data_IF_054623254492
#
_entry.id   IF_054623254492
#
_cell.length_a   1.000
_cell.length_b   1.000
_cell.length_c   1.000
_cell.angle_alpha   90.00
_cell.angle_beta   90.00
_cell.angle_gamma   90.00
#
_symmetry.space_group_name_H-M   'P 1'
#
loop_
_entity.id
_entity.type
_entity.pdbx_description
1 polymer ?
#
# COMPACT_ATOMS: atom_id res chain seq x y z
N UNK A 1 1.67 10.50 -9.45
CA UNK A 1 2.10 9.69 -8.83
C UNK A 1 2.94 8.32 -9.92
N UNK A 2 1.58 7.76 -10.54
CA UNK A 2 1.82 6.24 -11.95
C UNK A 2 3.03 6.80 -12.38
N UNK A 3 3.02 8.28 -12.79
CA UNK A 3 4.10 8.93 -14.08
C UNK A 3 5.18 8.98 -13.23
N UNK A 4 5.49 8.91 -12.09
CA UNK A 4 6.83 9.48 -11.70
C UNK A 4 7.56 7.92 -11.51
N UNK A 5 6.67 6.77 -10.96
CA UNK A 5 7.16 5.61 -10.75
C UNK A 5 6.85 4.08 -11.61
N UNK A 6 6.31 4.83 -12.51
CA UNK A 6 6.00 3.75 -13.89
C UNK A 6 7.19 2.41 -14.12
N UNK A 7 8.37 3.03 -13.93
CA UNK A 7 9.43 1.67 -13.91
C UNK A 7 9.44 0.62 -12.52
N UNK A 8 9.05 1.19 -11.17
CA UNK A 8 9.11 0.18 -10.05
C UNK A 8 7.21 0.17 -9.68
N UNK A 9 6.46 0.44 -10.48
CA UNK A 9 5.82 0.25 -10.15
C UNK A 9 4.87 -1.48 -10.15
N UNK A 10 4.35 -2.40 -10.00
CA UNK A 10 4.48 -3.69 -10.06
C UNK A 10 5.32 -4.52 -9.75
N UNK A 11 6.77 -4.33 -9.71
CA UNK A 11 7.60 -4.91 -9.87
C UNK A 11 8.23 -4.92 -7.92
N UNK A 12 8.33 -3.37 -7.56
CA UNK A 12 8.72 -3.29 -6.63
C UNK A 12 7.95 -2.22 -5.20
N UNK A 13 7.00 -1.93 -5.77
CA UNK A 13 6.21 -0.58 -5.56
C UNK A 13 4.48 -1.20 -5.81
N UNK A 14 3.78 -1.04 -4.89
CA UNK A 14 2.11 -0.67 -5.49
C UNK A 14 1.82 0.71 -5.35
N UNK A 15 1.53 1.18 -6.17
CA UNK A 15 0.91 2.92 -5.94
C UNK A 15 -0.91 2.99 -6.39
N UNK A 16 -1.59 3.74 -5.17
CA UNK A 16 -2.58 3.54 -4.96
C UNK A 16 -3.28 4.80 -4.65
N UNK A 17 -3.78 6.15 -5.78
CA UNK A 17 -3.82 6.94 -5.70
C UNK A 17 -3.05 7.99 -4.90
N UNK A 18 -3.33 8.71 -3.54
CA UNK A 18 -2.12 8.95 -2.58
C UNK A 18 -1.39 8.52 -2.08
N UNK A 19 -1.72 6.89 -1.74
CA UNK A 19 -0.69 5.94 -0.90
C UNK A 19 0.58 4.84 -2.03
N UNK A 20 1.03 4.58 -1.11
CA UNK A 20 1.98 3.79 -2.07
C UNK A 20 3.02 2.72 -0.79
N UNK A 21 3.39 1.48 -1.32
CA UNK A 21 3.59 0.84 -0.15
C UNK A 21 4.95 -0.14 -1.32
N UNK A 22 5.95 -0.18 -0.51
CA UNK A 22 7.11 -0.93 -0.97
C UNK A 22 7.33 -1.96 -0.17
N UNK A 23 7.48 -3.07 -1.08
CA UNK A 23 7.83 -4.69 -1.02
C UNK A 23 9.22 -5.51 -1.55
N UNK A 24 9.52 -6.44 -0.04
CA UNK A 24 10.10 -7.16 -0.39
C UNK A 24 10.70 -8.53 0.07
N UNK A 25 11.04 -9.14 -0.14
CA UNK A 25 11.21 -10.53 0.51
C UNK A 25 12.13 -10.50 1.33
N UNK A 26 12.72 -9.95 1.57
CA UNK A 26 14.17 -9.66 2.61
C UNK A 26 13.78 -7.95 3.22
N UNK A 27 14.54 -8.01 4.42
CA UNK A 27 14.70 -7.02 4.99
C UNK A 27 15.03 -6.12 4.03
N UNK A 28 16.55 -6.66 3.53
CA UNK A 28 17.82 -5.90 3.04
C UNK A 28 17.38 -5.72 1.21
N UNK A 29 16.73 -6.36 0.81
CA UNK A 29 15.65 -6.33 0.08
C UNK A 29 14.68 -4.68 -0.10
N UNK A 30 13.88 -4.93 0.63
CA UNK A 30 13.06 -3.92 1.34
C UNK A 30 13.81 -2.63 1.40
N UNK A 31 14.99 -2.63 2.08
CA UNK A 31 15.47 -1.48 2.46
C UNK A 31 16.06 -0.80 1.00
N UNK A 32 16.72 -1.33 0.27
CA UNK A 32 17.32 -1.55 -0.92
C UNK A 32 16.16 -0.51 -2.17
N UNK A 33 15.18 -0.67 -1.95
CA UNK A 33 13.91 -0.27 -2.41
C UNK A 33 13.17 0.67 -1.92
N UNK A 34 13.33 1.03 -0.74
CA UNK A 34 12.62 1.77 0.06
C UNK A 34 13.75 3.30 -0.16
N UNK A 35 15.02 2.77 -0.20
CA UNK A 35 16.44 3.75 -0.69
C UNK A 35 15.90 4.48 -1.96
N UNK A 36 16.07 3.55 -3.14
CA UNK A 36 15.57 3.58 -4.39
C UNK A 36 14.29 5.32 -4.50
N UNK A 37 13.10 4.76 -3.49
CA UNK A 37 11.81 5.33 -3.86
C UNK A 37 12.06 6.48 -3.14
N UNK A 38 12.84 6.57 -2.13
CA UNK A 38 12.84 7.97 -1.67
C UNK A 38 13.97 8.81 -2.72
N UNK A 39 14.71 8.55 -3.28
CA UNK A 39 15.67 8.65 -3.97
C UNK A 39 14.73 9.49 -4.81
N UNK A 40 13.58 8.76 -5.50
CA UNK A 40 13.14 9.21 -7.12
C UNK A 40 11.72 10.28 -6.20
N UNK A 41 11.59 10.61 -4.87
CA UNK A 41 10.54 11.37 -4.11
C UNK A 41 11.42 12.56 -4.30
N UNK A 42 13.02 12.47 -3.61
CA UNK A 42 13.52 14.20 -3.73
C UNK A 42 14.01 14.89 -5.48
N UNK A 43 14.45 13.82 -6.04
CA UNK A 43 14.15 13.97 -7.53
C UNK A 43 13.06 14.72 -8.19
N UNK A 44 11.58 14.53 -7.51
CA UNK A 44 10.65 14.79 -8.24
C UNK A 44 9.93 15.87 -7.28
N UNK A 45 10.88 16.24 -5.80
CA UNK A 45 10.28 17.25 -4.64
C UNK A 45 9.00 16.57 -4.49
N UNK A 46 8.56 15.09 -4.41
CA UNK A 46 7.37 14.85 -3.67
C UNK A 46 7.96 14.50 -2.28
N UNK A 47 7.02 14.77 -1.54
CA UNK A 47 6.87 15.72 0.05
C UNK A 47 6.59 14.22 0.34
N UNK A 48 7.34 13.38 1.83
CA UNK A 48 6.52 12.68 1.96
C UNK A 48 5.85 12.73 3.77
N UNK A 49 4.57 12.74 3.63
CA UNK A 49 3.95 12.92 5.21
C UNK A 49 4.64 11.63 5.93
N UNK A 50 5.40 12.47 7.38
CA UNK A 50 6.23 11.34 8.21
C UNK A 50 5.15 10.83 9.55
N UNK A 51 4.56 11.18 9.70
CA UNK A 51 3.09 10.82 10.85
C UNK A 51 1.83 10.14 10.16
N UNK A 52 2.26 9.69 8.91
CA UNK A 52 0.95 8.82 7.86
C UNK A 52 2.07 7.52 7.69
N UNK A 53 3.27 7.76 7.19
CA UNK A 53 4.12 6.68 6.89
C UNK A 53 4.65 5.74 8.02
N UNK A 54 4.65 4.23 7.01
CA UNK A 54 4.69 3.10 8.15
C UNK A 54 5.95 2.40 7.35
N UNK A 55 6.67 2.35 8.27
CA UNK A 55 8.48 1.60 7.49
C UNK A 55 8.67 0.44 8.30
N UNK A 56 9.21 -0.60 7.32
CA UNK A 56 9.69 -1.72 8.08
C UNK A 56 9.06 -2.82 8.82
N UNK A 57 7.74 -2.82 8.07
CA UNK A 57 6.04 -3.19 9.15
C UNK A 57 6.36 -4.29 8.54
N UNK A 58 5.96 -5.47 8.77
CA UNK A 58 5.66 -7.04 8.76
C UNK A 58 4.46 -7.28 8.06
N UNK A 59 3.47 -6.54 8.63
CA UNK A 59 1.97 -6.31 7.95
C UNK A 59 1.71 -4.41 8.01
N UNK A 60 1.02 -4.54 6.57
CA UNK A 60 0.52 -3.54 6.83
C UNK A 60 -0.71 -3.44 6.33
N UNK A 61 -1.88 -2.14 6.44
CA UNK A 61 -2.91 -1.84 5.47
C UNK A 61 -2.96 -1.29 4.45
N UNK A 62 -2.81 -1.82 2.74
CA UNK A 62 -2.70 -0.84 1.76
C UNK A 62 -4.50 -1.04 1.60
N UNK A 63 -5.25 0.06 0.99
CA UNK A 63 -6.66 0.26 0.61
C UNK A 63 -7.66 -0.98 1.57
N UNK A 64 -7.29 -0.56 2.97
CA UNK A 64 -8.03 -1.69 4.23
C UNK A 64 -7.80 -2.70 3.54
N UNK A 65 -7.18 -3.55 3.06
CA UNK A 65 -6.63 -4.97 3.39
C UNK A 65 -5.36 -4.92 3.71
N UNK A 66 -5.70 -6.23 4.70
CA UNK A 66 -3.74 -6.27 5.74
C UNK A 66 -3.17 -7.33 4.83
N UNK A 67 -2.14 -6.21 4.34
CA UNK A 67 -1.14 -7.47 3.47
C UNK A 67 -0.25 -8.04 4.53
N UNK A 68 0.00 -9.01 4.15
CA UNK A 68 1.45 -10.01 5.03
C UNK A 68 1.68 -10.86 4.22
N UNK A 69 3.17 -11.63 4.89
CA UNK A 69 4.12 -12.31 3.87
C UNK A 69 2.76 -13.48 3.50
N UNK A 70 1.78 -13.83 4.67
CA UNK A 70 0.51 -15.27 3.77
C UNK A 70 -0.28 -15.06 3.11
N UNK A 71 -0.20 -13.73 2.67
CA UNK A 71 -1.33 -13.19 1.55
C UNK A 71 -2.24 -12.09 2.05
N UNK A 72 -2.55 -11.16 1.12
CA UNK A 72 -3.71 -10.73 1.24
C UNK A 72 -4.54 -10.46 2.25
N UNK A 73 -4.92 -10.12 3.11
CA UNK A 73 -6.33 -10.68 3.89
C UNK A 73 -7.49 -9.81 3.79
N UNK A 74 -8.50 -10.34 3.36
CA UNK A 74 -9.61 -9.04 3.76
C UNK A 74 -9.79 -8.54 4.65
N UNK A 75 -9.83 -6.79 5.07
CA UNK A 75 -10.06 -6.60 6.32
C UNK A 75 -11.20 -6.90 7.17
N UNK A 76 -11.36 -7.65 8.18
CA UNK A 76 -12.24 -8.05 8.65
C UNK A 76 -13.65 -6.87 9.46
N UNK A 77 -13.27 -5.66 9.82
CA UNK A 77 -13.53 -4.45 9.58
C UNK A 77 -14.55 -4.15 8.16
N UNK A 78 -14.53 -5.00 7.12
CA UNK A 78 -15.09 -4.74 5.73
C UNK A 78 -16.23 -5.50 5.97
N UNK A 79 -15.70 -7.09 6.20
CA UNK A 79 -16.31 -8.22 6.14
C UNK A 79 -17.36 -8.30 6.99
N UNK A 80 -17.45 -7.65 8.19
CA UNK A 80 -18.28 -7.35 9.20
C UNK A 80 -19.24 -6.34 8.68
N UNK A 81 -19.03 -5.48 8.11
CA UNK A 81 -19.84 -4.54 7.22
C UNK A 81 -20.84 -5.07 6.24
N UNK A 82 -20.27 -5.25 5.73
CA UNK A 82 -20.64 -5.99 4.60
C UNK A 82 -21.48 -7.12 4.60
N UNK A 83 -21.22 -8.25 6.22
CA UNK A 83 -22.31 -9.40 6.85
C UNK A 83 -23.77 -8.83 7.59
N UNK A 84 -23.60 -7.33 7.91
CA UNK A 84 -25.02 -6.63 8.41
C UNK A 84 -25.14 -6.22 7.74
N UNK A 85 -24.94 -5.93 6.44
CA UNK A 85 -25.81 -4.96 5.26
C UNK A 85 -27.18 -5.64 4.78
N UNK A 86 -28.51 -5.35 5.32
CA UNK A 86 -29.34 -5.63 5.36
C UNK A 86 -30.05 -5.90 3.53
N UNK A 87 -30.30 -7.18 3.02
CA UNK A 87 -31.43 -7.12 1.83
C UNK A 87 -31.47 -5.84 0.92
N UNK A 88 -31.35 -5.95 0.03
CA UNK A 88 -31.50 -4.35 -0.50
C UNK A 88 -32.66 -4.19 -0.93
N UNK A 89 -33.69 -4.19 -0.54
CA UNK A 89 -35.12 -3.88 -0.84
C UNK A 89 -35.65 -2.94 -2.56
N UNK A 90 -34.44 -2.45 -2.72
CA UNK A 90 -35.34 -1.31 -3.85
C UNK A 90 -33.64 -1.49 -4.73
N UNK A 91 -33.89 -1.27 -5.97
CA UNK A 91 -33.22 -1.05 -7.09
C UNK A 91 -32.90 0.62 -7.37
N UNK A 92 -31.99 1.19 -6.92
CA UNK A 92 -31.30 2.58 -7.57
C UNK A 92 -30.90 2.64 -9.17
#
# INVERSE_FOLDING_TARGET
MLDIFHDMVEKTMEVFMEDFSVFGNSFENCLSRLDKMLQRCEDTNLSLNWEKSHFMVKEGIVLGHKISKNRTKVDRAKVDVIAKIPHPTTVK
#
